data_IF_382003589707
#
_entry.id   IF_382003589707
#
_cell.length_a   1.000
_cell.length_b   1.000
_cell.length_c   1.000
_cell.angle_alpha   90.00
_cell.angle_beta   90.00
_cell.angle_gamma   90.00
#
_symmetry.space_group_name_H-M   'P 1'
#
loop_
_entity.id
_entity.type
_entity.pdbx_description
1 polymer ?
#
# COMPACT_ATOMS: atom_id res chain seq x y z
N UNK A 1 -14.89 17.02 -75.53
CA UNK A 1 -14.20 18.40 -75.26
C UNK A 1 -13.20 18.46 -74.10
N UNK A 2 -12.24 18.33 -74.94
CA UNK A 2 -10.15 18.32 -74.26
C UNK A 2 -10.08 18.49 -72.74
N UNK A 3 -9.72 17.24 -72.16
CA UNK A 3 -8.79 17.31 -70.91
C UNK A 3 -7.54 17.97 -70.99
N UNK A 4 -7.37 18.85 -69.80
CA UNK A 4 -5.92 19.32 -69.65
C UNK A 4 -4.88 18.47 -68.39
N UNK A 5 -3.89 18.42 -68.64
CA UNK A 5 -3.37 17.28 -67.61
C UNK A 5 -2.77 18.92 -67.14
N UNK A 6 -2.19 18.87 -66.20
CA UNK A 6 -1.43 19.37 -65.47
C UNK A 6 -0.66 18.39 -64.06
N UNK A 7 1.06 18.57 -64.34
CA UNK A 7 2.04 17.28 -64.26
C UNK A 7 2.30 18.54 -62.60
N UNK A 8 2.38 18.03 -61.48
CA UNK A 8 2.67 18.63 -60.55
C UNK A 8 3.90 17.93 -60.25
N UNK A 9 5.25 18.68 -59.89
CA UNK A 9 6.12 18.19 -59.42
C UNK A 9 6.32 17.67 -58.78
N UNK A 10 7.09 16.53 -57.97
CA UNK A 10 7.49 15.83 -56.70
C UNK A 10 8.41 16.61 -55.87
N UNK A 11 8.18 17.62 -54.91
CA UNK A 11 9.23 18.30 -53.92
C UNK A 11 9.51 16.65 -53.22
N UNK A 12 11.26 16.91 -53.15
CA UNK A 12 11.77 16.33 -52.33
C UNK A 12 11.24 16.71 -50.93
N UNK A 13 10.85 15.72 -49.71
CA UNK A 13 11.04 15.78 -48.52
C UNK A 13 12.40 15.46 -48.04
N UNK A 14 13.66 16.47 -47.11
CA UNK A 14 14.54 16.74 -46.64
C UNK A 14 13.92 15.50 -45.31
N UNK A 15 15.15 15.06 -45.28
CA UNK A 15 14.96 13.99 -44.05
C UNK A 15 15.32 15.15 -42.76
N UNK A 16 14.68 14.65 -41.59
CA UNK A 16 14.42 15.32 -40.41
C UNK A 16 15.90 14.10 -39.69
N UNK A 17 16.61 14.45 -38.72
CA UNK A 17 17.64 13.78 -38.17
C UNK A 17 16.75 12.96 -37.47
N UNK A 18 17.13 12.08 -37.40
CA UNK A 18 16.32 11.00 -36.20
C UNK A 18 16.94 11.05 -34.67
N UNK A 19 16.27 11.39 -33.69
CA UNK A 19 16.54 11.73 -32.54
C UNK A 19 17.70 10.96 -31.98
N UNK A 20 18.78 11.06 -31.39
CA UNK A 20 19.61 9.94 -30.71
C UNK A 20 19.37 9.25 -29.59
N UNK A 21 19.39 7.97 -29.82
CA UNK A 21 18.94 7.27 -28.56
C UNK A 21 19.71 7.62 -27.02
N UNK A 22 18.88 8.09 -26.40
CA UNK A 22 19.83 8.86 -25.45
C UNK A 22 20.06 7.55 -24.16
N UNK A 23 21.19 7.78 -24.20
CA UNK A 23 21.50 6.22 -23.20
C UNK A 23 21.19 6.19 -22.02
N UNK A 24 20.59 4.91 -21.91
CA UNK A 24 19.83 4.51 -20.88
C UNK A 24 20.86 4.52 -19.49
N UNK A 25 20.26 5.38 -18.37
CA UNK A 25 21.64 5.41 -17.43
C UNK A 25 21.70 4.27 -16.79
N UNK A 26 23.29 3.50 -16.44
CA UNK A 26 23.87 2.80 -16.20
C UNK A 26 23.48 2.26 -14.84
N UNK A 27 22.64 1.35 -14.75
CA UNK A 27 22.22 0.64 -13.31
C UNK A 27 23.20 0.69 -12.02
N UNK A 28 24.53 1.15 -11.20
CA UNK A 28 25.45 1.21 -10.59
C UNK A 28 25.47 2.16 -9.80
N UNK A 29 24.58 2.69 -8.43
CA UNK A 29 24.79 3.13 -7.49
C UNK A 29 24.71 1.94 -6.60
N UNK A 30 25.63 1.28 -6.22
CA UNK A 30 25.82 -0.04 -5.16
C UNK A 30 24.59 0.13 -3.98
N UNK A 31 23.14 -0.17 -3.85
CA UNK A 31 22.52 0.35 -2.97
C UNK A 31 23.35 -0.48 -1.96
N UNK A 32 23.35 0.44 -1.02
CA UNK A 32 23.76 0.07 0.49
C UNK A 32 23.04 -0.66 1.21
N UNK A 33 23.37 -2.24 1.69
CA UNK A 33 22.28 -2.93 2.27
C UNK A 33 21.36 -2.72 3.21
N UNK A 34 19.76 -3.24 3.39
CA UNK A 34 19.53 -2.57 4.11
C UNK A 34 19.47 -3.44 5.11
N UNK A 35 19.56 -2.28 6.38
CA UNK A 35 20.25 -2.79 7.80
C UNK A 35 18.89 -2.98 8.80
N UNK A 36 18.93 -3.82 9.64
CA UNK A 36 17.67 -4.13 10.62
C UNK A 36 17.51 -2.68 11.56
N UNK A 37 16.04 -2.45 11.43
CA UNK A 37 15.77 -1.28 12.17
C UNK A 37 15.33 -1.43 13.68
N UNK A 38 14.07 -2.88 13.62
CA UNK A 38 13.48 -3.39 14.53
C UNK A 38 14.12 -4.54 14.60
N UNK A 39 13.45 -5.20 16.09
CA UNK A 39 13.57 -6.92 16.67
C UNK A 39 12.84 -6.75 17.11
N UNK A 40 11.60 -8.42 17.64
CA UNK A 40 11.01 -8.03 18.41
C UNK A 40 9.41 -7.59 18.30
N UNK A 41 8.43 -7.75 18.71
CA UNK A 41 7.06 -7.24 19.24
C UNK A 41 7.31 -5.95 19.98
N UNK A 42 6.68 -5.07 19.43
CA UNK A 42 6.35 -4.09 20.70
C UNK A 42 5.43 -4.17 21.80
N UNK A 43 5.49 -3.86 22.65
CA UNK A 43 5.03 -3.85 24.24
C UNK A 43 3.96 -2.47 24.30
N UNK A 44 2.93 -2.78 24.25
CA UNK A 44 2.13 -1.29 24.00
C UNK A 44 0.75 -1.30 24.71
N UNK A 45 0.28 -0.77 25.66
CA UNK A 45 -0.91 -0.89 26.49
C UNK A 45 -1.77 -0.46 25.46
N UNK A 46 -2.62 -1.56 24.91
CA UNK A 46 -3.52 -1.61 24.30
C UNK A 46 -4.52 -1.23 24.54
N UNK A 47 -5.44 0.24 23.40
CA UNK A 47 -6.35 0.91 24.08
C UNK A 47 -7.39 0.06 23.16
N UNK A 48 -9.15 0.04 23.21
CA UNK A 48 -10.00 -0.07 22.14
C UNK A 48 -9.68 0.93 20.68
N UNK A 49 -10.11 0.53 19.95
CA UNK A 49 -9.87 0.84 18.48
C UNK A 49 -11.19 1.59 18.23
N UNK A 50 -11.20 2.96 17.81
CA UNK A 50 -12.15 4.64 17.49
C UNK A 50 -13.14 3.53 16.72
N UNK A 51 -14.11 3.61 16.13
CA UNK A 51 -15.03 3.07 15.10
C UNK A 51 -14.18 4.13 13.87
N UNK A 52 -13.81 5.19 14.01
CA UNK A 52 -13.30 5.65 12.56
C UNK A 52 -11.34 6.36 13.16
N UNK A 53 -10.30 5.61 12.81
CA UNK A 53 -9.10 5.65 13.33
C UNK A 53 -8.43 6.58 12.16
N UNK A 54 -7.89 7.35 12.17
CA UNK A 54 -6.97 8.34 11.99
C UNK A 54 -5.28 8.15 11.93
N UNK A 55 -5.26 8.14 13.19
CA UNK A 55 -4.12 8.12 14.07
C UNK A 55 -3.69 7.24 14.91
N UNK A 56 -2.84 7.14 15.26
CA UNK A 56 -2.43 6.04 16.50
C UNK A 56 -2.66 7.10 17.85
N UNK A 57 -2.61 6.33 19.05
CA UNK A 57 -2.77 7.09 20.37
C UNK A 57 -0.88 7.46 20.48
N UNK A 58 -1.17 8.81 21.39
CA UNK A 58 0.19 9.58 21.41
C UNK A 58 1.06 8.31 22.69
N UNK A 59 1.16 7.21 22.59
CA UNK A 59 2.37 6.59 23.25
C UNK A 59 3.39 5.97 22.43
N UNK A 60 4.41 5.98 23.39
CA UNK A 60 6.07 6.41 23.03
C UNK A 60 6.14 6.66 21.51
N UNK A 61 7.24 6.49 20.50
CA UNK A 61 7.51 6.60 19.25
C UNK A 61 6.86 5.97 17.81
N UNK A 62 5.59 5.48 18.18
CA UNK A 62 4.99 4.56 17.51
C UNK A 62 4.31 4.92 15.83
N UNK A 63 4.61 4.24 14.54
CA UNK A 63 4.34 4.74 13.70
C UNK A 63 3.31 3.39 12.94
N UNK A 64 2.39 3.40 12.47
CA UNK A 64 1.83 2.44 11.71
C UNK A 64 2.30 2.83 10.07
N UNK A 65 2.85 1.50 9.64
CA UNK A 65 3.17 1.40 8.05
C UNK A 65 1.99 0.85 7.08
N UNK A 66 0.72 1.33 6.43
CA UNK A 66 -0.41 0.96 6.39
C UNK A 66 -0.01 0.45 4.99
N UNK A 67 -0.40 -0.48 3.65
CA UNK A 67 0.33 -0.67 2.52
C UNK A 67 -1.38 -1.29 1.95
N UNK A 68 -1.97 -0.59 0.59
CA UNK A 68 -3.26 -1.09 0.46
C UNK A 68 -3.07 -1.87 -0.82
N UNK A 69 -3.82 -2.67 -1.47
CA UNK A 69 -4.42 -2.53 -2.95
C UNK A 69 -3.47 -3.93 -3.47
N UNK A 70 -2.15 -4.23 -3.45
CA UNK A 70 -1.75 -5.10 -4.51
C UNK A 70 -1.51 -5.54 -5.76
N UNK A 71 -1.70 -4.60 -6.53
CA UNK A 71 -1.87 -4.88 -8.30
C UNK A 71 -0.73 -5.57 -8.51
N UNK A 72 1.06 -5.00 -8.03
CA UNK A 72 1.96 -5.02 -8.78
C UNK A 72 2.60 -6.03 -7.52
N UNK A 73 2.69 -7.41 -8.25
CA UNK A 73 3.27 -8.43 -7.70
C UNK A 73 4.91 -8.19 -7.61
N UNK A 74 5.41 -7.39 -8.18
CA UNK A 74 7.29 -7.14 -7.64
C UNK A 74 6.92 -6.08 -6.78
N UNK A 75 6.27 -4.92 -6.46
CA UNK A 75 6.46 -4.40 -5.40
C UNK A 75 5.45 -4.99 -4.10
N UNK A 76 4.59 -6.04 -4.33
CA UNK A 76 4.37 -6.77 -2.99
C UNK A 76 5.66 -7.36 -2.39
N UNK A 77 6.44 -8.34 -3.60
CA UNK A 77 7.44 -8.76 -3.54
C UNK A 77 8.96 -8.06 -2.80
N UNK A 78 8.99 -6.51 -3.15
CA UNK A 78 9.71 -5.93 -2.72
C UNK A 78 9.58 -5.26 -1.51
N UNK A 79 8.11 -5.16 -1.05
CA UNK A 79 8.03 -4.78 0.26
C UNK A 79 8.14 -5.71 1.36
N UNK A 80 7.99 -7.48 1.15
CA UNK A 80 8.40 -8.36 1.84
C UNK A 80 9.39 -8.93 2.03
N UNK A 81 10.24 -8.00 1.09
CA UNK A 81 11.99 -8.08 0.94
C UNK A 81 12.34 -6.66 2.27
N UNK A 82 11.71 -5.98 1.74
CA UNK A 82 11.91 -4.67 3.01
C UNK A 82 11.81 -4.98 4.08
N UNK A 83 10.45 -5.73 4.51
CA UNK A 83 9.84 -6.23 5.82
C UNK A 83 10.91 -7.23 6.55
N UNK A 84 11.16 -7.71 5.94
CA UNK A 84 12.55 -9.38 6.34
C UNK A 84 13.64 -8.77 6.95
N UNK A 85 14.01 -7.75 5.67
CA UNK A 85 15.34 -7.34 5.76
C UNK A 85 15.66 -6.23 6.92
N UNK A 86 14.50 -5.34 7.57
CA UNK A 86 14.31 -4.33 8.59
C UNK A 86 14.00 -4.77 9.79
N UNK A 87 12.82 -5.62 9.64
CA UNK A 87 12.50 -6.02 10.70
C UNK A 87 11.14 -5.08 10.73
N UNK A 88 10.68 -4.28 10.01
CA UNK A 88 9.44 -2.97 10.33
C UNK A 88 8.81 -3.77 10.44
N UNK A 89 7.63 -3.46 11.04
CA UNK A 89 6.28 -3.93 11.14
C UNK A 89 4.96 -3.45 9.99
N UNK A 90 4.11 -3.97 9.57
CA UNK A 90 3.28 -3.34 8.71
C UNK A 90 1.88 -4.18 9.07
N UNK A 91 0.57 -3.29 8.61
CA UNK A 91 -0.49 -3.73 8.29
C UNK A 91 -1.14 -3.49 6.84
N UNK A 92 -0.94 -4.37 6.13
CA UNK A 92 -1.53 -4.73 4.46
C UNK A 92 -2.68 -4.58 4.47
N UNK A 93 -3.68 -3.93 3.86
CA UNK A 93 -4.69 -3.74 3.20
C UNK A 93 -5.26 -4.60 2.19
N UNK A 94 -4.91 -5.86 1.34
CA UNK A 94 -5.09 -6.46 0.15
C UNK A 94 -6.55 -6.72 -0.39
N UNK A 95 -6.43 -6.10 -1.68
CA UNK A 95 -7.91 -6.98 -2.40
C UNK A 95 -7.35 -8.05 -3.05
N UNK A 96 -8.67 -8.76 -2.52
CA UNK A 96 -8.10 -10.27 -2.91
C UNK A 96 -8.18 -10.70 -4.42
N UNK A 97 -8.74 -10.08 -5.27
CA UNK A 97 -8.65 -10.09 -6.66
C UNK A 97 -7.10 -10.23 -7.10
N UNK A 98 -6.11 -9.88 -6.66
CA UNK A 98 -5.16 -9.62 -7.23
C UNK A 98 -4.19 -11.22 -6.95
N UNK A 99 -3.61 -11.29 -7.86
CA UNK A 99 -2.71 -12.60 -7.78
C UNK A 99 -1.51 -12.49 -6.70
N UNK A 100 -0.78 -11.31 -6.79
CA UNK A 100 0.57 -11.04 -6.29
C UNK A 100 -0.30 -11.56 -4.54
N UNK A 101 -1.01 -11.40 -3.94
CA UNK A 101 -1.39 -12.35 -2.61
C UNK A 101 -1.06 -13.73 -2.86
N UNK A 102 -1.65 -14.32 -3.38
CA UNK A 102 -1.96 -15.85 -4.00
C UNK A 102 -0.37 -16.30 -4.32
N UNK A 103 0.30 -15.35 -4.92
CA UNK A 103 1.80 -15.75 -5.30
C UNK A 103 3.17 -15.51 -4.52
N UNK A 104 2.44 -14.63 -3.60
CA UNK A 104 3.33 -14.11 -2.49
C UNK A 104 3.59 -14.80 -1.20
N UNK A 105 2.28 -16.07 -0.79
CA UNK A 105 1.11 -16.12 0.09
C UNK A 105 2.56 -16.95 1.06
N UNK A 106 3.55 -18.12 0.06
CA UNK A 106 4.76 -18.67 1.04
C UNK A 106 5.66 -18.02 1.91
N UNK A 107 5.80 -16.33 1.00
CA UNK A 107 6.75 -15.57 1.75
C UNK A 107 6.00 -14.76 2.97
N UNK A 108 4.82 -14.46 2.57
CA UNK A 108 4.06 -13.56 3.39
C UNK A 108 3.74 -14.26 4.82
N UNK A 109 2.63 -15.45 4.39
CA UNK A 109 2.62 -16.43 5.81
C UNK A 109 3.19 -16.56 7.19
N UNK A 110 4.49 -16.73 7.24
CA UNK A 110 5.33 -16.65 8.14
C UNK A 110 5.51 -15.64 8.60
N UNK A 111 5.43 -14.04 8.15
CA UNK A 111 5.11 -12.83 8.46
C UNK A 111 4.33 -12.55 9.25
N UNK A 112 2.81 -13.21 8.93
CA UNK A 112 1.42 -12.97 9.38
C UNK A 112 1.91 -13.48 10.92
N UNK A 113 2.40 -14.89 11.12
CA UNK A 113 2.31 -16.18 11.46
C UNK A 113 2.51 -15.70 13.28
N UNK A 114 3.94 -14.82 12.55
CA UNK A 114 4.83 -14.39 13.59
C UNK A 114 4.49 -12.42 14.19
N UNK A 115 3.40 -12.34 13.51
CA UNK A 115 2.72 -10.94 14.07
C UNK A 115 3.27 -9.64 13.20
N UNK A 116 4.70 -9.84 12.95
CA UNK A 116 5.07 -8.76 12.10
C UNK A 116 4.86 -8.48 10.90
N UNK A 117 3.58 -8.83 10.17
CA UNK A 117 2.38 -8.43 9.56
C UNK A 117 1.44 -8.66 10.03
N UNK A 118 0.29 -7.70 9.56
CA UNK A 118 -0.99 -7.57 10.13
C UNK A 118 -1.80 -7.64 8.82
N UNK A 119 -2.91 -8.38 7.88
CA UNK A 119 -4.06 -7.92 7.36
C UNK A 119 -5.16 -7.43 7.75
N UNK A 120 -5.49 -6.11 7.17
CA UNK A 120 -6.78 -5.68 7.16
C UNK A 120 -7.86 -6.20 5.37
N UNK A 121 -9.04 -5.63 5.83
CA UNK A 121 -9.80 -5.71 4.50
C UNK A 121 -10.12 -4.47 3.54
N UNK A 122 -9.42 -4.79 2.45
CA UNK A 122 -9.59 -3.57 1.18
C UNK A 122 -11.07 -4.19 0.67
N UNK A 123 -11.50 -4.77 0.60
CA UNK A 123 -12.95 -5.29 -0.15
C UNK A 123 -12.21 -6.65 -1.00
N UNK A 124 -13.11 -7.00 -1.95
CA UNK A 124 -12.59 -7.88 -3.20
C UNK A 124 -11.91 -7.14 -4.10
N UNK A 125 -12.21 -6.27 -4.94
CA UNK A 125 -11.97 -5.68 -5.76
C UNK A 125 -12.35 -4.45 -6.21
N UNK A 126 -12.15 -3.56 -4.90
CA UNK A 126 -11.52 -1.95 -5.06
C UNK A 126 -12.89 -1.18 -5.57
N UNK A 127 -14.29 -1.16 -5.38
CA UNK A 127 -15.26 -0.89 -5.97
C UNK A 127 -15.16 0.41 -4.72
N UNK A 128 -15.98 1.83 -5.36
CA UNK A 128 -16.50 2.56 -4.38
C UNK A 128 -17.93 2.33 -3.66
N UNK A 129 -17.32 2.02 -2.52
CA UNK A 129 -18.49 1.30 -1.97
C UNK A 129 -19.94 1.72 -1.91
N UNK A 130 -19.97 3.13 -1.55
CA UNK A 130 -21.06 3.90 -1.42
C UNK A 130 -22.13 4.35 -2.59
N UNK A 131 -21.67 3.99 -3.83
CA UNK A 131 -22.28 3.76 -4.58
C UNK A 131 -23.11 2.35 -4.96
N UNK A 132 -22.69 0.90 -4.41
CA UNK A 132 -23.16 -0.07 -4.24
C UNK A 132 -24.12 -0.56 -3.70
N UNK A 133 -24.81 -1.27 -3.89
CA UNK A 133 -26.29 -1.79 -2.60
C UNK A 133 -25.79 -2.40 -2.03
N UNK A 134 -26.06 -2.92 -0.76
CA UNK A 134 -26.01 -3.14 0.51
C UNK A 134 -25.68 -4.75 0.61
N UNK A 135 -26.06 -5.56 -0.62
CA UNK A 135 -25.56 -6.72 -0.88
C UNK A 135 -24.08 -6.98 -1.15
N UNK A 136 -24.25 -6.01 -2.30
CA UNK A 136 -22.84 -6.23 -3.02
C UNK A 136 -21.51 -5.02 -2.06
N UNK A 137 -21.81 -4.93 -1.34
CA UNK A 137 -21.08 -4.37 0.12
C UNK A 137 -20.61 -5.46 0.83
N UNK A 138 -21.43 -5.99 1.23
CA UNK A 138 -21.44 -7.54 2.17
C UNK A 138 -20.38 -8.36 1.35
N UNK A 139 -21.15 -7.87 0.03
CA UNK A 139 -20.05 -9.55 -0.93
C UNK A 139 -18.95 -9.11 -1.15
N UNK A 140 -18.73 -7.55 -1.26
CA UNK A 140 -17.04 -6.89 -1.50
C UNK A 140 -16.04 -7.66 0.13
N UNK A 141 -16.72 -7.43 0.78
CA UNK A 141 -15.86 -7.90 2.03
C UNK A 141 -15.68 -9.03 2.73
N UNK A 142 -17.20 -10.08 2.71
CA UNK A 142 -17.13 -11.14 2.88
C UNK A 142 -16.08 -12.12 1.65
N UNK A 143 -16.39 -11.94 0.51
CA UNK A 143 -15.21 -12.79 -0.54
C UNK A 143 -14.07 -11.97 -0.20
N UNK A 144 -14.00 -11.08 0.54
CA UNK A 144 -12.02 -10.68 0.82
C UNK A 144 -11.60 -11.14 2.08
N UNK A 145 -12.60 -11.59 3.11
CA UNK A 145 -12.10 -12.61 4.11
C UNK A 145 -12.17 -13.44 4.14
N UNK A 146 -13.28 -14.13 3.13
CA UNK A 146 -13.06 -15.98 2.62
C UNK A 146 -11.45 -16.31 2.05
N UNK A 147 -11.33 -15.14 1.35
CA UNK A 147 -9.51 -15.12 0.75
C UNK A 147 -8.29 -15.04 1.79
N UNK A 148 -8.60 -14.13 2.95
CA UNK A 148 -7.51 -13.79 3.80
C UNK A 148 -7.98 -15.37 4.40
N UNK A 149 -8.73 -15.89 5.08
CA UNK A 149 -8.83 -16.80 5.92
C UNK A 149 -8.00 -18.36 4.92
N UNK A 150 -8.76 -18.49 4.05
CA UNK A 150 -8.04 -19.78 2.72
C UNK A 150 -6.93 -19.72 2.84
N UNK A 151 -6.09 -18.42 2.44
CA UNK A 151 -4.82 -18.28 2.19
C UNK A 151 -3.61 -17.94 3.17
N UNK A 152 -4.27 -17.25 4.54
CA UNK A 152 -3.56 -16.67 5.16
C UNK A 152 -3.85 -17.93 6.95
N UNK A 153 -5.07 -18.12 6.66
CA UNK A 153 -5.96 -18.57 8.12
C UNK A 153 -5.75 -17.53 9.00
N UNK A 154 -6.28 -16.28 8.29
CA UNK A 154 -6.35 -15.38 9.78
C UNK A 154 -7.73 -14.20 9.40
N UNK A 155 -8.42 -13.54 10.04
CA UNK A 155 -9.40 -12.86 10.17
C UNK A 155 -8.49 -11.19 10.05
N UNK A 156 -9.39 -10.25 9.10
CA UNK A 156 -8.97 -9.10 9.33
C UNK A 156 -9.64 -8.23 10.04
N UNK A 157 -10.85 -8.49 10.82
CA UNK A 157 -11.42 -8.01 11.63
C UNK A 157 -10.65 -7.60 12.66
N UNK A 158 -10.83 -6.63 13.13
CA UNK A 158 -12.08 -5.47 13.32
C UNK A 158 -12.16 -4.69 11.77
N UNK A 159 -10.79 -4.61 11.33
CA UNK A 159 -10.07 -3.71 10.38
C UNK A 159 -10.21 -3.61 9.05
N UNK A 160 -11.19 -2.62 8.47
CA UNK A 160 -11.63 -2.63 7.02
C UNK A 160 -10.81 -1.23 6.70
N UNK A 161 -10.55 -0.72 5.14
CA UNK A 161 -10.37 0.15 4.84
C UNK A 161 -11.06 0.27 3.22
N UNK A 162 -11.85 1.30 3.57
CA UNK A 162 -12.53 1.40 2.23
C UNK A 162 -11.92 2.16 1.31
N UNK A 163 -12.16 1.54 0.01
CA UNK A 163 -11.71 2.11 -1.01
C UNK A 163 -11.55 3.72 -1.40
N UNK A 164 -10.53 4.32 -1.87
CA UNK A 164 -10.78 5.64 -2.16
C UNK A 164 -10.55 6.99 -0.80
N UNK A 165 -10.95 5.70 0.28
CA UNK A 165 -11.50 6.78 1.72
C UNK A 165 -12.90 6.83 1.71
N UNK A 166 -13.78 6.36 0.83
CA UNK A 166 -15.07 6.49 0.48
C UNK A 166 -15.95 5.90 1.07
N UNK A 167 -16.69 6.51 1.98
CA UNK A 167 -17.32 5.60 3.34
C UNK A 167 -18.50 6.90 3.28
N UNK A 168 -19.84 6.18 4.10
CA UNK A 168 -20.85 6.72 4.54
C UNK A 168 -21.49 5.60 6.03
N UNK A 169 -22.04 6.26 6.19
CA UNK A 169 -23.17 5.89 7.58
C UNK A 169 -23.56 4.32 7.07
N UNK A 170 -23.98 4.28 6.31
CA UNK A 170 -24.47 2.67 5.35
C UNK A 170 -23.61 1.99 5.91
N UNK A 171 -22.20 2.35 4.57
CA UNK A 171 -21.36 1.50 4.41
C UNK A 171 -20.61 1.04 5.80
N UNK A 172 -20.28 1.92 6.76
CA UNK A 172 -19.75 1.78 8.04
C UNK A 172 -20.81 1.20 8.81
N UNK A 173 -21.93 0.82 8.86
CA UNK A 173 -22.88 -0.03 9.46
C UNK A 173 -22.89 -1.65 8.95
N UNK A 174 -22.63 -1.41 7.47
CA UNK A 174 -22.67 -2.32 6.81
C UNK A 174 -21.39 -3.57 6.96
N UNK A 175 -20.16 -2.95 7.40
CA UNK A 175 -19.28 -3.34 7.61
C UNK A 175 -18.75 -3.77 8.95
N UNK A 176 -20.00 -2.65 10.06
CA UNK A 176 -20.06 -3.18 11.26
C UNK A 176 -20.52 -4.58 11.93
N UNK A 177 -21.56 -4.42 10.64
CA UNK A 177 -22.86 -6.13 10.96
C UNK A 177 -21.78 -7.28 10.54
N UNK A 178 -20.59 -6.94 9.47
CA UNK A 178 -19.81 -8.04 9.16
C UNK A 178 -18.55 -7.98 10.48
N UNK A 179 -18.61 -7.68 11.51
CA UNK A 179 -17.75 -7.57 12.27
C UNK A 179 -16.59 -6.20 11.92
N UNK A 180 -16.61 -5.79 10.92
CA UNK A 180 -15.54 -4.31 10.36
C UNK A 180 -15.73 -3.08 11.36
N UNK A 181 -15.99 -3.11 12.50
CA UNK A 181 -16.74 -1.61 13.43
C UNK A 181 -15.28 -0.95 13.32
N UNK A 182 -14.00 -1.21 12.27
CA UNK A 182 -13.07 -0.01 12.68
C UNK A 182 -13.10 0.25 11.20
N UNK A 183 -13.67 1.65 10.83
CA UNK A 183 -13.03 1.79 9.51
C UNK A 183 -11.69 2.83 9.49
N UNK A 184 -10.80 2.39 9.14
CA UNK A 184 -9.39 2.90 8.59
C UNK A 184 -8.91 3.44 7.78
N UNK A 185 -8.35 5.07 8.46
CA UNK A 185 -7.99 5.91 7.35
C UNK A 185 -6.40 6.00 7.49
N UNK A 186 -6.08 7.58 7.36
CA UNK A 186 -4.78 7.58 7.29
C UNK A 186 -5.08 9.54 7.85
N UNK A 187 -3.29 9.48 8.45
CA UNK A 187 -3.15 10.78 8.66
C UNK A 187 -2.21 11.34 8.56
N UNK A 188 -0.86 10.69 7.04
CA UNK A 188 0.15 10.60 6.28
C UNK A 188 -0.34 9.99 5.18
N UNK A 189 0.45 9.94 4.21
CA UNK A 189 0.51 9.62 3.24
C UNK A 189 2.38 9.39 2.23
N UNK A 190 2.51 8.16 1.37
CA UNK A 190 3.69 8.18 0.42
C UNK A 190 3.20 9.02 -0.65
N UNK A 191 2.03 8.77 -1.23
CA UNK A 191 0.85 9.55 -2.49
C UNK A 191 1.44 8.55 -3.48
N UNK A 192 1.59 7.59 -3.46
CA UNK A 192 2.10 6.67 -4.50
C UNK A 192 0.84 5.63 -4.82
N UNK A 193 -0.13 6.00 -4.76
CA UNK A 193 -1.60 5.97 -5.57
C UNK A 193 -1.58 5.94 -6.90
N UNK A 194 -0.48 7.09 -7.30
CA UNK A 194 0.13 7.86 -8.40
C UNK A 194 1.30 7.93 -8.78
N UNK A 195 1.20 7.36 -10.10
CA UNK A 195 2.53 7.20 -10.29
C UNK A 195 4.23 8.80 -10.28
N UNK A 196 4.51 8.82 -9.18
CA UNK A 196 5.04 9.60 -8.30
C UNK A 196 6.94 9.44 -9.29
N UNK A 197 7.48 10.43 -8.81
CA UNK A 197 9.26 10.16 -8.72
C UNK A 197 9.05 10.03 -7.32
N UNK A 198 10.66 9.09 -7.09
CA UNK A 198 10.85 8.89 -6.15
C UNK A 198 11.19 10.10 -4.94
N UNK A 199 11.73 10.92 -5.92
CA UNK A 199 11.88 12.31 -5.25
C UNK A 199 10.94 12.83 -4.42
N UNK A 200 9.72 12.85 -5.23
CA UNK A 200 8.29 12.85 -4.46
C UNK A 200 7.91 12.05 -3.31
N UNK A 201 7.96 10.92 -3.54
CA UNK A 201 7.46 9.60 -2.48
C UNK A 201 8.39 10.12 -0.96
N UNK A 202 9.38 10.09 -1.74
CA UNK A 202 11.06 10.55 -0.56
C UNK A 202 10.04 12.17 0.23
N UNK A 203 9.47 13.12 -0.47
CA UNK A 203 9.53 14.38 0.18
C UNK A 203 7.96 14.10 0.81
N UNK A 204 6.99 13.35 0.28
CA UNK A 204 5.78 13.01 1.58
C UNK A 204 6.51 11.94 2.57
N UNK A 205 7.48 11.10 2.37
CA UNK A 205 7.83 10.60 3.78
C UNK A 205 8.36 11.38 4.78
N UNK A 206 9.32 12.35 4.41
CA UNK A 206 10.02 13.11 5.41
C UNK A 206 8.68 13.78 5.96
N UNK A 207 7.49 13.97 5.30
CA UNK A 207 6.51 15.30 5.83
C UNK A 207 5.95 13.92 7.18
N UNK A 208 5.48 12.97 6.47
CA UNK A 208 4.73 12.14 6.94
C UNK A 208 4.78 10.70 7.67
N UNK A 209 6.34 10.34 7.69
CA UNK A 209 6.73 9.74 8.35
C UNK A 209 7.19 10.05 9.90
N UNK A 210 5.93 10.00 10.68
CA UNK A 210 6.43 10.83 12.31
C UNK A 210 5.41 9.88 13.19
N UNK A 211 5.77 10.54 14.30
CA UNK A 211 5.19 9.53 15.32
C UNK A 211 3.78 9.71 15.60
N UNK A 212 2.80 8.71 15.95
CA UNK A 212 1.71 8.27 15.81
C UNK A 212 0.71 8.72 14.93
N UNK A 213 1.06 8.42 13.52
CA UNK A 213 0.60 8.84 12.03
C UNK A 213 -0.06 7.48 12.05
N UNK A 214 -0.92 7.06 11.17
CA UNK A 214 -1.05 5.97 10.49
C UNK A 214 -0.75 6.47 8.65
N UNK A 215 0.30 5.74 8.13
CA UNK A 215 0.71 6.44 7.15
C UNK A 215 0.56 6.04 6.16
N UNK A 216 -0.34 5.95 4.76
CA UNK A 216 -1.08 4.89 3.83
C UNK A 216 0.12 5.05 2.95
N UNK A 217 0.26 3.68 1.83
CA UNK A 217 1.00 3.49 1.09
C UNK A 217 0.22 2.43 0.04
N UNK A 218 0.96 2.15 -1.22
CA UNK A 218 0.21 1.27 -2.47
C UNK A 218 1.50 0.04 -2.91
N UNK A 219 0.56 -0.91 -2.90
CA UNK A 219 1.59 -2.00 -3.82
C UNK A 219 1.19 -1.79 -4.72
N UNK A 220 0.82 -0.66 -5.46
CA UNK A 220 0.49 -0.70 -7.19
C UNK A 220 1.73 -0.10 -8.19
N UNK A 221 2.71 0.80 -7.50
CA UNK A 221 3.61 1.26 -8.50
C UNK A 221 4.84 1.14 -7.95
N UNK A 222 6.23 0.81 -8.89
CA UNK A 222 7.01 0.49 -8.04
C UNK A 222 7.97 1.96 -7.44
N UNK A 223 7.69 2.83 -7.74
CA UNK A 223 8.00 4.14 -7.38
C UNK A 223 9.08 4.01 -5.99
N UNK A 224 7.39 3.35 -5.23
CA UNK A 224 8.30 3.30 -3.70
C UNK A 224 9.47 2.75 -3.42
N UNK A 225 9.30 1.45 -4.18
CA UNK A 225 10.58 0.78 -3.95
C UNK A 225 12.06 1.46 -3.91
N UNK A 226 11.88 2.27 -5.03
CA UNK A 226 13.40 2.73 -5.28
C UNK A 226 13.70 4.11 -3.88
N UNK A 227 13.39 3.89 -2.95
CA UNK A 227 13.14 4.84 -1.60
C UNK A 227 13.37 4.08 -0.25
N UNK A 228 13.26 2.45 -0.43
CA UNK A 228 13.26 1.87 1.06
C UNK A 228 14.10 2.19 1.68
N UNK A 229 15.22 2.31 0.98
CA UNK A 229 17.12 2.63 1.64
C UNK A 229 16.28 4.09 2.56
N UNK A 230 15.78 5.19 2.12
CA UNK A 230 15.75 6.06 2.98
C UNK A 230 14.41 6.02 3.95
N UNK A 231 13.60 5.19 3.91
CA UNK A 231 12.36 4.99 4.57
C UNK A 231 12.72 4.33 5.48
N UNK A 232 13.74 3.47 5.39
CA UNK A 232 15.09 2.73 6.86
C UNK A 232 15.26 3.70 7.56
N UNK A 233 16.10 4.83 6.78
CA UNK A 233 17.27 5.64 7.44
C UNK A 233 16.20 6.82 8.44
N UNK A 234 14.84 7.44 7.89
CA UNK A 234 13.77 8.20 8.19
C UNK A 234 13.35 7.20 9.66
N UNK A 235 12.90 6.14 9.54
CA UNK A 235 12.22 5.58 11.03
C UNK A 235 13.75 5.57 11.32
N UNK A 236 14.74 5.16 11.23
CA UNK A 236 16.17 4.79 12.19
C UNK A 236 16.31 6.20 12.92
N UNK A 237 16.13 7.33 12.24
CA UNK A 237 16.88 8.73 12.79
C UNK A 237 16.03 9.22 13.31
N UNK A 238 14.79 9.05 13.07
CA UNK A 238 13.72 9.84 13.97
C UNK A 238 13.72 8.58 15.24
N UNK A 239 13.93 7.25 15.43
CA UNK A 239 13.16 5.92 16.11
C UNK A 239 12.42 5.88 16.36
N UNK A 240 11.73 6.10 15.41
CA UNK A 240 10.09 5.44 14.99
C UNK A 240 10.01 3.87 15.79
N UNK A 241 9.27 3.66 16.27
CA UNK A 241 8.77 2.04 16.20
C UNK A 241 7.31 2.10 15.60
N UNK A 242 7.70 0.91 14.66
CA UNK A 242 6.69 0.17 13.64
C UNK A 242 5.69 -0.16 14.20
N UNK A 243 4.61 -0.59 14.18
CA UNK A 243 3.75 -1.24 14.65
C UNK A 243 2.90 -1.66 13.93
N UNK A 244 1.69 -2.71 13.79
CA UNK A 244 0.49 -3.25 13.17
C UNK A 244 -0.63 -2.25 14.17
N UNK A 245 -1.47 -2.39 13.33
CA UNK A 245 -2.87 -1.86 14.65
C UNK A 245 -2.79 -2.84 15.45
N UNK A 246 -2.73 -4.58 15.32
CA UNK A 246 -3.43 -5.36 16.77
C UNK A 246 -2.12 -5.04 17.52
N UNK A 247 -0.87 -4.39 17.51
CA UNK A 247 0.29 -3.85 18.45
C UNK A 247 -0.59 -2.56 19.25
N UNK A 248 -1.36 -2.04 18.81
CA UNK A 248 -1.31 -1.01 19.43
C UNK A 248 -3.27 -0.69 20.16
N UNK A 249 -4.03 -1.72 19.57
CA UNK A 249 -5.03 -1.47 19.87
C UNK A 249 -5.60 -3.65 20.72
N UNK A 250 -6.51 -3.29 21.52
CA UNK A 250 -7.17 -4.61 21.85
C UNK A 250 -8.33 -5.22 21.13
N UNK A 251 -8.18 -5.83 20.24
CA UNK A 251 -9.49 -6.26 19.36
C UNK A 251 -10.07 -7.48 19.74
N UNK A 252 -9.72 -8.20 21.17
CA UNK A 252 -9.60 -9.23 21.53
C UNK A 252 -11.36 -9.12 22.52
#
# INVERSE_FOLDING_TARGET
>A
MVALHERGTAEAKKDKPRPSAAKSPSPSATRRPLERIQSGTPQLTQAMPPRLLYGLPAVGNTVALTIDDGVSSDVVAAYLDFIQRTGVRVTFFPNGVYPSWTQHAPTLRPLVDSGQVQLGNHTWSHPDLVTLSDSAVVDQLSRNEKFLWNTFGVTARPFFRPPYGSRDARVDQLAADQGYWVSTMWNGTFGDSDLLTPAQVLANAKQWLIAHHVVIGHANYPTVTHVFNELADLIRSRRLVTVTLNDVFNTT
#
